data_IF_030785204633
#
_entry.id   IF_030785204633
#
_cell.length_a   1.000
_cell.length_b   1.000
_cell.length_c   1.000
_cell.angle_alpha   90.00
_cell.angle_beta   90.00
_cell.angle_gamma   90.00
#
_symmetry.space_group_name_H-M   'P 1'
#
loop_
_entity.id
_entity.type
_entity.pdbx_description
1 polymer ?
#
# COMPACT_ATOMS: atom_id res chain seq x y z
N UNK A 1 28.88 14.89 10.44
CA UNK A 1 29.32 13.62 9.07
C UNK A 1 27.77 12.86 9.61
N UNK A 2 27.02 13.01 8.35
CA UNK A 2 25.45 12.66 8.92
C UNK A 2 25.78 10.48 8.77
N UNK A 3 25.40 10.04 9.70
CA UNK A 3 25.18 8.44 9.51
C UNK A 3 23.91 8.33 8.57
N UNK A 4 24.38 7.87 7.37
CA UNK A 4 23.58 7.39 6.58
C UNK A 4 22.62 6.08 7.28
N UNK A 5 21.60 6.23 7.73
CA UNK A 5 21.05 4.34 8.09
C UNK A 5 20.93 3.81 7.14
N UNK A 6 21.62 2.37 6.96
CA UNK A 6 21.47 1.59 6.20
C UNK A 6 20.62 0.62 6.06
N UNK A 7 20.19 1.06 4.85
CA UNK A 7 18.40 -0.38 5.05
C UNK A 7 19.21 -1.86 5.14
N UNK A 8 18.83 -2.37 5.77
CA UNK A 8 18.80 -3.76 5.64
C UNK A 8 18.49 -4.76 5.06
N UNK A 9 19.34 -4.17 3.40
CA UNK A 9 18.60 -5.09 2.35
C UNK A 9 18.65 -6.44 2.48
N UNK A 10 19.50 -7.08 2.95
CA UNK A 10 19.49 -8.60 3.21
C UNK A 10 18.73 -9.13 4.43
N UNK A 11 17.79 -8.45 5.11
CA UNK A 11 16.62 -8.22 5.95
C UNK A 11 15.58 -9.08 4.99
N UNK A 12 15.23 -7.20 4.06
CA UNK A 12 14.55 -7.45 3.13
C UNK A 12 14.35 -8.91 1.95
N UNK A 13 15.65 -9.11 1.67
CA UNK A 13 15.30 -10.45 0.72
C UNK A 13 15.33 -11.45 1.85
N UNK A 14 15.59 -11.50 3.24
CA UNK A 14 15.34 -12.82 3.65
C UNK A 14 13.74 -12.62 3.98
N UNK A 15 13.10 -11.83 4.28
CA UNK A 15 11.85 -11.60 4.08
C UNK A 15 10.99 -11.94 3.14
N UNK A 16 11.28 -11.89 1.91
CA UNK A 16 10.77 -11.98 0.58
C UNK A 16 10.65 -13.60 0.49
N UNK A 17 12.31 -14.32 0.89
CA UNK A 17 12.65 -15.87 0.75
C UNK A 17 11.35 -16.14 1.51
N UNK A 18 11.55 -16.18 2.89
CA UNK A 18 10.49 -16.46 4.05
C UNK A 18 8.96 -16.61 3.12
N UNK A 19 8.71 -15.11 2.71
CA UNK A 19 7.48 -15.25 2.65
C UNK A 19 6.62 -15.96 1.12
N UNK A 20 7.55 -16.33 -0.10
CA UNK A 20 7.52 -17.29 -0.50
C UNK A 20 7.44 -18.84 -0.03
N UNK A 21 8.13 -18.74 0.51
CA UNK A 21 8.61 -20.30 1.06
C UNK A 21 7.71 -20.77 2.51
N UNK A 22 6.90 -19.79 3.21
CA UNK A 22 5.73 -20.10 3.74
C UNK A 22 4.73 -20.23 3.90
N UNK A 23 3.61 -21.00 3.38
CA UNK A 23 2.28 -21.21 3.55
C UNK A 23 1.46 -19.85 4.11
N UNK A 24 1.81 -19.32 5.36
CA UNK A 24 0.85 -18.44 6.07
C UNK A 24 1.75 -16.99 6.10
N UNK A 25 1.26 -15.93 6.31
CA UNK A 25 1.87 -14.99 6.53
C UNK A 25 3.34 -14.96 7.40
N UNK A 26 4.51 -14.48 6.84
CA UNK A 26 5.59 -14.17 8.04
C UNK A 26 5.15 -12.48 9.06
N UNK A 27 6.22 -12.86 10.07
CA UNK A 27 6.13 -11.97 10.66
C UNK A 27 7.06 -10.59 9.97
N UNK A 28 6.56 -9.37 9.86
CA UNK A 28 7.91 -8.46 9.44
C UNK A 28 7.70 -7.29 10.56
N UNK A 29 8.74 -6.75 11.07
CA UNK A 29 9.19 -5.78 11.72
C UNK A 29 8.44 -4.71 11.09
N UNK A 30 7.92 -3.55 12.57
CA UNK A 30 6.87 -2.81 11.76
C UNK A 30 7.73 -1.42 11.14
N UNK A 31 8.51 -1.24 11.69
CA UNK A 31 9.60 -0.26 11.26
C UNK A 31 10.44 -0.44 9.74
N UNK A 32 10.42 -1.68 8.80
CA UNK A 32 10.58 -2.31 7.98
C UNK A 32 10.41 -1.12 6.49
N UNK A 33 9.03 -1.11 6.50
CA UNK A 33 8.60 0.53 5.52
C UNK A 33 9.05 1.60 5.75
N UNK A 34 9.13 2.01 7.54
CA UNK A 34 9.63 3.63 7.70
C UNK A 34 11.14 3.77 7.48
N UNK A 35 12.02 2.57 7.85
CA UNK A 35 13.45 2.88 7.48
C UNK A 35 13.70 2.57 6.22
N UNK A 36 13.00 2.03 5.36
CA UNK A 36 13.27 2.15 3.64
C UNK A 36 12.84 3.38 3.27
N UNK A 37 11.51 4.25 3.62
CA UNK A 37 10.98 5.09 3.11
C UNK A 37 12.64 6.44 3.48
N UNK A 38 12.90 6.21 5.15
CA UNK A 38 13.95 7.44 5.47
C UNK A 38 15.11 7.36 4.89
N UNK A 39 15.50 6.01 4.00
CA UNK A 39 16.63 5.92 3.46
C UNK A 39 16.42 6.39 1.86
N UNK A 40 15.61 6.11 1.65
CA UNK A 40 15.11 6.80 0.17
C UNK A 40 15.17 8.37 0.42
N UNK A 41 14.60 9.16 1.69
CA UNK A 41 14.12 10.38 1.76
C UNK A 41 16.06 10.73 2.11
N UNK A 42 16.93 9.73 2.60
CA UNK A 42 18.17 10.61 3.23
C UNK A 42 19.07 10.36 1.68
N UNK A 43 19.12 9.31 0.59
CA UNK A 43 19.50 9.42 -0.48
C UNK A 43 19.26 10.20 -1.05
N UNK A 44 18.22 10.57 -1.67
CA UNK A 44 17.48 11.68 -2.07
C UNK A 44 17.92 13.01 -2.12
N UNK A 45 18.29 13.03 -0.78
CA UNK A 45 18.75 15.04 -0.99
C UNK A 45 20.01 14.81 -0.50
N UNK A 46 20.63 13.51 -0.82
CA UNK A 46 22.37 13.80 -0.54
C UNK A 46 23.03 14.14 -2.07
N UNK A 47 22.13 14.62 -3.22
CA UNK A 47 22.69 15.15 -4.51
C UNK A 47 23.21 13.97 -4.89
N UNK A 48 21.96 13.12 -5.96
CA UNK A 48 22.11 12.00 -6.98
C UNK A 48 22.29 12.92 -8.24
N UNK A 49 23.80 13.17 -8.43
CA UNK A 49 23.78 13.86 -9.95
C UNK A 49 23.92 12.77 -10.47
N UNK A 50 22.88 12.54 -11.36
CA UNK A 50 22.90 11.42 -12.60
C UNK A 50 23.69 11.04 -13.48
N UNK A 51 24.81 11.90 -13.20
CA UNK A 51 25.57 12.15 -14.46
C UNK A 51 26.96 11.15 -14.24
N UNK A 52 27.14 10.46 -12.45
CA UNK A 52 28.31 10.74 -11.83
C UNK A 52 28.06 8.55 -11.54
N UNK A 53 28.85 8.03 -11.42
CA UNK A 53 28.93 6.31 -11.40
C UNK A 53 28.44 6.44 -10.01
N UNK A 54 28.19 6.79 -8.90
CA UNK A 54 27.85 6.50 -7.81
C UNK A 54 26.01 7.40 -7.34
N UNK A 55 25.84 7.94 -9.26
CA UNK A 55 24.41 8.81 -8.62
C UNK A 55 23.88 7.55 -9.63
N UNK A 56 24.60 7.20 -10.40
CA UNK A 56 24.01 5.83 -11.65
C UNK A 56 23.40 4.67 -9.90
N UNK A 57 24.56 4.27 -9.11
CA UNK A 57 24.72 3.36 -8.57
C UNK A 57 23.66 3.67 -7.38
N UNK A 58 23.59 4.85 -7.26
CA UNK A 58 22.35 5.06 -6.05
C UNK A 58 21.23 4.86 -6.47
N UNK A 59 20.85 5.10 -7.76
CA UNK A 59 19.32 4.69 -8.28
C UNK A 59 19.17 3.51 -8.69
N UNK A 60 20.47 2.67 -9.23
CA UNK A 60 19.65 1.06 -9.43
C UNK A 60 19.36 0.46 -8.04
N UNK A 61 20.62 0.88 -7.14
CA UNK A 61 20.24 0.28 -5.65
C UNK A 61 18.49 0.58 -5.29
N UNK A 62 18.29 1.90 -5.81
CA UNK A 62 16.64 2.39 -4.94
C UNK A 62 15.76 0.86 -5.64
N UNK A 63 15.77 0.99 -6.92
CA UNK A 63 15.37 0.72 -8.15
C UNK A 63 14.90 -1.20 -7.82
N UNK A 64 15.98 -1.52 -6.80
CA UNK A 64 16.25 -2.65 -6.70
C UNK A 64 15.03 -3.25 -5.33
N UNK A 65 15.43 -2.37 -4.36
CA UNK A 65 14.74 -2.17 -3.07
C UNK A 65 13.53 -2.38 -3.32
N UNK A 66 12.43 -1.21 -4.38
CA UNK A 66 11.78 -1.23 -4.55
C UNK A 66 11.20 -1.91 -5.20
N UNK A 67 12.03 -3.25 -5.85
CA UNK A 67 11.14 -3.99 -6.58
C UNK A 67 11.04 -5.78 -5.92
N UNK A 68 12.32 -5.39 -4.67
CA UNK A 68 12.15 -6.49 -4.26
C UNK A 68 10.45 -6.35 -2.52
N UNK A 69 10.50 -5.09 -2.39
CA UNK A 69 9.26 -4.42 -1.70
C UNK A 69 7.87 -4.85 -2.46
N UNK A 70 8.12 -4.35 -3.32
CA UNK A 70 6.50 -4.63 -4.80
C UNK A 70 6.51 -6.45 -4.53
N UNK A 71 7.08 -7.25 -4.93
CA UNK A 71 7.21 -8.92 -4.72
C UNK A 71 6.99 -8.98 -3.24
N UNK A 72 7.16 -8.64 -2.18
CA UNK A 72 6.90 -9.29 -1.04
C UNK A 72 5.66 -8.64 -0.86
N UNK A 73 5.46 -7.34 -1.35
CA UNK A 73 3.59 -6.97 -0.86
C UNK A 73 2.83 -8.03 -1.66
N UNK A 74 3.39 -8.40 -3.21
CA UNK A 74 2.54 -8.72 -3.85
C UNK A 74 1.99 -10.22 -3.49
N UNK A 75 3.01 -10.72 -2.85
CA UNK A 75 3.47 -12.02 -2.18
C UNK A 75 2.18 -12.11 -1.28
N UNK A 76 2.40 -11.47 -0.04
CA UNK A 76 1.46 -11.12 0.84
C UNK A 76 -0.03 -11.05 0.53
N UNK A 77 -0.01 -9.83 -0.48
CA UNK A 77 -1.61 -9.08 -0.91
C UNK A 77 -2.12 -11.13 -1.51
N UNK A 78 -1.28 -11.64 -2.51
CA UNK A 78 -1.79 -12.86 -3.14
C UNK A 78 -1.91 -13.82 -2.13
N UNK A 79 -1.48 -13.64 -0.88
CA UNK A 79 -2.03 -15.27 0.19
C UNK A 79 -3.28 -14.51 0.92
N UNK A 80 -3.38 -13.49 1.11
CA UNK A 80 -4.41 -12.88 1.82
C UNK A 80 -6.07 -13.13 0.98
N UNK A 81 -5.51 -12.30 -0.47
CA UNK A 81 -7.16 -12.51 -1.36
C UNK A 81 -7.10 -13.82 -1.72
N UNK A 82 -6.38 -14.84 -2.04
CA UNK A 82 -6.61 -16.29 -2.38
C UNK A 82 -6.43 -17.20 -1.18
N UNK A 83 -6.89 -16.97 0.07
CA UNK A 83 -7.01 -17.73 1.14
C UNK A 83 -8.49 -18.36 1.30
N UNK A 84 -8.72 -19.30 0.51
CA UNK A 84 -10.53 -20.18 0.96
C UNK A 84 -10.78 -20.26 2.04
N UNK A 85 -9.57 -20.23 3.24
CA UNK A 85 -9.53 -21.24 4.30
C UNK A 85 -10.17 -20.62 5.23
N UNK A 86 -9.69 -18.93 5.43
CA UNK A 86 -9.65 -18.03 6.69
C UNK A 86 -8.74 -18.08 7.57
N UNK A 87 -7.95 -19.12 7.65
CA UNK A 87 -6.91 -19.44 8.37
C UNK A 87 -6.10 -18.49 8.29
N UNK A 88 -5.34 -17.59 7.33
CA UNK A 88 -4.34 -17.38 7.66
C UNK A 88 -4.49 -15.98 8.51
N UNK A 89 -2.98 -16.06 9.53
CA UNK A 89 -2.62 -15.56 10.59
C UNK A 89 -2.49 -13.55 10.66
N UNK A 90 -3.28 -12.86 10.47
CA UNK A 90 -3.51 -11.76 9.67
C UNK A 90 -2.92 -10.54 10.78
N UNK A 91 -2.94 -11.21 12.37
CA UNK A 91 -2.00 -10.58 13.00
C UNK A 91 -0.37 -10.54 12.69
N UNK A 92 0.21 -11.22 11.49
CA UNK A 92 1.55 -10.89 10.88
C UNK A 92 1.40 -9.78 10.01
N UNK A 93 0.90 -8.82 9.42
CA UNK A 93 0.29 -7.69 9.18
C UNK A 93 0.77 -6.68 9.56
N UNK A 94 1.35 -5.87 8.69
CA UNK A 94 2.27 -4.37 9.57
C UNK A 94 1.06 -3.53 9.70
N UNK A 95 0.92 -2.80 10.08
CA UNK A 95 0.10 -1.47 10.41
C UNK A 95 -0.42 -1.12 8.83
N UNK A 96 0.27 -0.44 8.20
CA UNK A 96 0.25 0.05 6.71
C UNK A 96 -0.47 -0.84 5.94
N UNK A 97 0.10 -2.54 6.33
CA UNK A 97 -0.80 -3.77 5.11
C UNK A 97 -2.43 -3.68 5.97
N UNK A 98 -2.06 -3.85 7.31
CA UNK A 98 -3.66 -3.75 7.67
C UNK A 98 -4.81 -2.60 7.38
N UNK A 99 -4.04 -1.21 7.30
CA UNK A 99 -4.58 -0.48 6.39
C UNK A 99 -5.74 -1.03 5.40
N UNK A 100 -4.65 -1.21 4.70
CA UNK A 100 -5.08 -1.39 3.12
C UNK A 100 -6.11 -2.73 3.17
N UNK A 101 -5.82 -3.74 3.66
CA UNK A 101 -6.70 -4.57 3.83
C UNK A 101 -8.07 -4.42 4.31
N UNK A 102 -8.14 -3.33 5.78
CA UNK A 102 -9.37 -3.40 6.25
C UNK A 102 -10.20 -2.41 5.07
N UNK A 103 -9.10 -1.59 4.29
CA UNK A 103 -10.15 -0.48 3.15
C UNK A 103 -11.03 -1.27 2.16
N UNK A 104 -9.55 -2.79 1.84
CA UNK A 104 -10.36 -3.18 0.74
C UNK A 104 -11.41 -4.24 1.24
N UNK A 105 -11.47 -5.11 2.70
CA UNK A 105 -12.17 -5.70 2.89
C UNK A 105 -13.72 -5.04 2.56
N UNK A 106 -14.08 -3.84 3.39
CA UNK A 106 -15.14 -2.52 3.55
C UNK A 106 -15.57 -2.40 1.56
N UNK A 107 -14.51 -2.77 0.90
CA UNK A 107 -15.18 -2.02 -0.29
C UNK A 107 -15.78 -3.39 -1.10
N UNK A 108 -15.17 -4.83 -0.76
CA UNK A 108 -15.69 -5.89 -1.12
C UNK A 108 -17.01 -6.05 -0.54
N UNK A 109 -17.22 -6.14 0.85
CA UNK A 109 -18.41 -5.96 1.38
C UNK A 109 -19.71 -4.65 0.96
N UNK A 110 -18.76 -3.42 0.14
CA UNK A 110 -19.85 -2.87 -0.35
C UNK A 110 -20.61 -3.34 -1.88
N UNK A 111 -19.22 -4.00 -2.63
CA UNK A 111 -19.93 -4.66 -4.05
C UNK A 111 -20.63 -6.01 -3.56
N UNK A 112 -20.34 -6.88 -2.74
CA UNK A 112 -21.28 -8.19 -2.48
C UNK A 112 -23.00 -7.46 -2.23
N UNK A 113 -22.92 -6.13 -1.85
CA UNK A 113 -24.31 -5.51 -1.17
C UNK A 113 -24.62 -5.18 -2.95
N UNK A 114 -23.73 -4.73 -3.45
CA UNK A 114 -24.19 -3.66 -4.77
C UNK A 114 -24.74 -4.74 -5.89
N UNK A 115 -23.98 -6.03 -5.68
CA UNK A 115 -24.12 -7.27 -6.38
C UNK A 115 -25.98 -8.26 -6.16
N UNK A 116 -25.67 -8.01 -4.23
CA UNK A 116 -27.08 -8.66 -4.39
C UNK A 116 -28.06 -7.90 -4.40
N UNK A 117 -28.07 -6.72 -4.52
CA UNK A 117 -29.34 -5.73 -5.03
C UNK A 117 -29.57 -6.09 -6.13
N UNK A 118 -28.58 -5.65 -7.15
CA UNK A 118 -28.85 -6.15 -8.75
C UNK A 118 -29.68 -7.43 -8.63
N UNK A 119 -28.77 -8.87 -8.04
CA UNK A 119 -29.56 -10.17 -8.56
C UNK A 119 -31.67 -9.46 -7.71
N UNK A 120 -31.57 -9.03 -7.01
CA UNK A 120 -33.00 -9.19 -6.57
C UNK A 120 -33.79 -7.76 -6.63
N UNK A 121 -33.48 -7.33 -7.89
CA UNK A 121 -34.20 -6.01 -8.52
C UNK A 121 -34.20 -4.68 -8.11
N UNK A 122 -33.61 -4.87 -6.51
CA UNK A 122 -33.41 -3.15 -5.98
C UNK A 122 -33.23 -2.20 -6.40
N UNK A 123 -34.08 -1.69 -7.55
CA UNK A 123 -33.58 -0.41 -8.30
C UNK A 123 -33.71 0.90 -7.48
N UNK A 124 -34.34 0.92 -6.41
CA UNK A 124 -34.78 2.34 -5.19
C UNK A 124 -33.13 1.89 -4.53
N UNK A 125 -33.07 1.14 -4.22
CA UNK A 125 -30.96 1.14 -2.90
C UNK A 125 -30.11 1.68 -4.45
N UNK A 126 -30.21 1.69 -5.27
CA UNK A 126 -28.99 1.82 -6.46
C UNK A 126 -29.49 2.87 -6.78
N UNK A 127 -30.84 3.59 -6.87
CA UNK A 127 -30.99 5.06 -7.38
C UNK A 127 -30.17 6.31 -5.38
N UNK A 128 -30.75 6.00 -4.51
CA UNK A 128 -29.66 6.05 -3.23
C UNK A 128 -28.78 6.03 -3.69
N UNK A 129 -27.52 5.00 -3.85
CA UNK A 129 -26.21 5.03 -4.15
C UNK A 129 -26.20 6.05 -5.15
N UNK A 130 -26.77 5.81 -5.87
CA UNK A 130 -26.05 7.22 -6.77
C UNK A 130 -26.67 8.41 -6.58
N UNK A 131 -27.83 8.61 -6.08
CA UNK A 131 -27.70 9.96 -5.22
C UNK A 131 -26.20 10.36 -4.06
N UNK A 132 -25.65 9.40 -3.28
CA UNK A 132 -24.63 9.69 -2.42
C UNK A 132 -23.30 10.06 -3.05
N UNK A 133 -23.20 9.67 -4.24
CA UNK A 133 -22.67 10.10 -5.20
C UNK A 133 -22.47 11.63 -5.32
N UNK A 134 -23.65 12.31 -6.21
CA UNK A 134 -23.39 13.46 -6.25
C UNK A 134 -23.63 14.11 -5.05
N UNK A 135 -24.07 13.96 -4.27
CA UNK A 135 -24.01 14.87 -2.49
C UNK A 135 -22.17 15.25 -2.31
N UNK A 136 -21.14 14.63 -2.72
CA UNK A 136 -19.59 14.47 -2.66
C UNK A 136 -19.15 15.55 -3.40
N UNK A 137 -19.49 16.08 -4.82
CA UNK A 137 -18.68 17.12 -5.54
C UNK A 137 -19.53 18.12 -5.23
N UNK A 138 -19.53 18.96 -4.95
CA UNK A 138 -19.67 20.38 -4.73
C UNK A 138 -18.52 21.45 -5.37
N UNK A 139 -18.15 21.79 -6.71
CA UNK A 139 -17.44 22.66 -6.91
C UNK A 139 -18.00 24.30 -6.65
N UNK A 140 -17.17 24.95 -5.58
CA UNK A 140 -17.69 26.23 -5.46
C UNK A 140 -16.65 26.89 -6.11
N UNK A 141 -17.97 27.96 -6.75
CA UNK A 141 -17.38 28.85 -7.39
C UNK A 141 -16.79 30.02 -6.26
N UNK A 142 -15.52 30.66 -5.67
CA UNK A 142 -15.41 31.77 -4.84
C UNK A 142 -15.48 32.94 -5.88
N UNK A 143 -16.78 33.94 -5.64
CA UNK A 143 -16.66 35.12 -6.10
C UNK A 143 -16.03 36.15 -4.87
N UNK A 144 -15.08 36.25 -5.41
CA UNK A 144 -14.58 37.83 -5.08
C UNK A 144 -15.28 38.59 -4.61
N UNK A 145 -15.93 39.39 -3.48
CA UNK A 145 -15.03 39.68 -2.18
C UNK A 145 -15.80 39.27 -1.15
N UNK A 146 -14.69 38.38 -0.10
CA UNK A 146 -15.28 38.26 1.38
C UNK A 146 -14.14 38.22 2.31
N UNK A 147 -14.07 39.37 3.13
CA UNK A 147 -12.54 39.72 3.30
C UNK A 147 -12.70 38.28 4.95
N UNK A 148 -11.02 38.36 5.50
CA UNK A 148 -11.53 37.32 6.40
C UNK A 148 -12.01 37.47 7.45
#
# INVERSE_FOLDING_TARGET
>A
MIKLSKVNVDALYEYLIQEVLNSDLIKIDESVYVDITTYFRQTRNNGNDSNTINGILSIEERSLIISMIRRLLETRFRKIFLNPSGKLSLSNLTPEETLLFENYKKFRLSMDRLLKNIEMGNVTVLNEMKKKISKRAVLVKIQSDIPP
#
